data_IF_293912379320
#
_entry.id   IF_293912379320
#
_cell.length_a   1.000
_cell.length_b   1.000
_cell.length_c   1.000
_cell.angle_alpha   90.00
_cell.angle_beta   90.00
_cell.angle_gamma   90.00
#
_symmetry.space_group_name_H-M   'P 1'
#
loop_
_entity.id
_entity.type
_entity.pdbx_description
1 polymer ?
#
# COMPACT_ATOMS: atom_id res chain seq x y z
N UNK A 1 37.46 -62.24 -20.22
CA UNK A 1 37.77 -61.74 -21.34
C UNK A 1 37.93 -60.46 -21.90
N UNK A 2 39.54 -60.16 -21.88
CA UNK A 2 40.69 -59.14 -22.48
C UNK A 2 39.80 -57.48 -22.54
N UNK A 3 40.37 -56.85 -22.10
CA UNK A 3 41.36 -56.46 -22.31
C UNK A 3 41.25 -54.52 -22.80
N UNK A 4 41.36 -53.49 -22.40
CA UNK A 4 42.62 -53.03 -23.20
C UNK A 4 42.83 -51.67 -22.61
N UNK A 5 44.46 -51.72 -21.75
CA UNK A 5 44.79 -50.54 -21.12
C UNK A 5 45.62 -49.26 -22.45
N UNK A 6 45.30 -48.39 -21.98
CA UNK A 6 46.30 -47.67 -21.95
C UNK A 6 46.98 -46.49 -20.63
N UNK A 7 47.90 -46.10 -20.44
CA UNK A 7 48.72 -45.68 -19.42
C UNK A 7 48.77 -43.68 -20.02
N UNK A 8 48.88 -42.85 -19.10
CA UNK A 8 49.26 -41.87 -19.50
C UNK A 8 49.62 -40.81 -18.06
N UNK A 9 50.93 -40.26 -18.41
CA UNK A 9 51.71 -39.95 -17.56
C UNK A 9 51.22 -38.83 -16.12
N UNK A 10 51.70 -38.95 -14.95
CA UNK A 10 51.74 -37.23 -14.31
C UNK A 10 52.19 -36.73 -14.70
N UNK A 11 52.08 -35.19 -14.83
CA UNK A 11 52.32 -33.92 -15.14
C UNK A 11 52.28 -32.89 -13.65
N UNK A 12 53.00 -33.34 -12.71
CA UNK A 12 53.18 -32.13 -10.86
C UNK A 12 53.98 -31.16 -11.89
N UNK A 13 53.09 -29.90 -12.15
CA UNK A 13 53.89 -28.29 -12.04
C UNK A 13 53.16 -27.90 -11.54
N UNK A 14 53.93 -27.08 -10.23
CA UNK A 14 53.73 -25.95 -9.10
C UNK A 14 52.92 -24.95 -9.67
N UNK A 15 51.62 -24.74 -8.56
CA UNK A 15 51.22 -23.09 -8.44
C UNK A 15 52.58 -22.66 -8.01
N UNK A 16 52.28 -21.03 -9.38
CA UNK A 16 53.09 -20.05 -8.53
C UNK A 16 51.95 -19.15 -7.85
N UNK A 17 51.99 -18.67 -6.38
CA UNK A 17 51.30 -17.56 -5.68
C UNK A 17 51.20 -16.47 -6.21
N UNK A 18 50.51 -15.34 -7.05
CA UNK A 18 50.30 -13.91 -7.73
C UNK A 18 49.50 -13.44 -6.98
N UNK A 19 49.72 -12.99 -5.65
CA UNK A 19 49.25 -11.45 -5.40
C UNK A 19 49.41 -10.64 -6.04
N UNK A 20 48.63 -10.08 -6.78
CA UNK A 20 48.45 -8.31 -7.11
C UNK A 20 46.73 -8.50 -6.26
N UNK A 21 47.59 -6.92 -5.10
CA UNK A 21 46.46 -6.24 -4.24
C UNK A 21 46.37 -5.11 -5.63
N UNK A 22 45.04 -5.26 -6.07
CA UNK A 22 44.51 -4.05 -6.67
C UNK A 22 43.44 -3.63 -5.93
N UNK A 23 43.73 -2.74 -5.18
CA UNK A 23 42.44 -2.21 -4.67
C UNK A 23 41.91 -1.03 -5.63
N UNK A 24 41.21 -1.76 -6.65
CA UNK A 24 40.20 -1.27 -7.49
C UNK A 24 39.41 -0.31 -6.52
N UNK A 25 39.36 0.75 -5.91
CA UNK A 25 38.12 1.71 -5.65
C UNK A 25 37.00 1.57 -7.03
N UNK A 26 35.75 1.44 -6.56
CA UNK A 26 34.98 1.45 -7.34
C UNK A 26 34.84 2.77 -8.00
N UNK A 27 34.58 3.36 -9.66
CA UNK A 27 34.32 4.57 -9.81
C UNK A 27 33.26 4.94 -8.92
N UNK A 28 33.28 5.84 -7.90
CA UNK A 28 31.85 6.97 -7.55
C UNK A 28 31.46 7.59 -9.05
N UNK A 29 30.61 7.24 -9.50
CA UNK A 29 29.95 7.72 -10.51
C UNK A 29 28.29 6.85 -10.86
N UNK A 30 28.25 5.69 -11.02
CA UNK A 30 27.47 4.51 -11.52
C UNK A 30 26.26 4.91 -10.53
N UNK A 31 25.65 5.47 -10.35
CA UNK A 31 24.71 5.54 -9.77
C UNK A 31 23.60 4.40 -10.67
N UNK A 32 23.21 3.24 -9.99
CA UNK A 32 22.92 2.06 -10.95
C UNK A 32 21.37 2.88 -10.95
N UNK A 33 20.81 2.88 -12.54
CA UNK A 33 19.63 3.55 -13.18
C UNK A 33 18.26 2.73 -12.00
N UNK A 34 18.35 1.54 -12.08
CA UNK A 34 17.60 0.70 -11.00
C UNK A 34 17.18 1.77 -9.10
N UNK A 35 18.17 2.67 -9.15
CA UNK A 35 17.63 3.01 -7.88
C UNK A 35 16.88 4.24 -8.19
N UNK A 36 16.94 4.85 -9.04
CA UNK A 36 16.47 6.11 -9.55
C UNK A 36 14.94 5.41 -10.00
N UNK A 37 14.49 4.69 -10.49
CA UNK A 37 12.89 4.13 -10.88
C UNK A 37 12.19 3.38 -9.89
N UNK A 38 12.75 3.06 -8.82
CA UNK A 38 12.82 2.66 -7.64
C UNK A 38 11.94 3.85 -6.69
N UNK A 39 13.08 4.96 -6.38
CA UNK A 39 13.21 5.88 -5.63
C UNK A 39 11.76 6.90 -6.78
N UNK A 40 11.66 7.14 -7.99
CA UNK A 40 10.19 7.45 -8.79
C UNK A 40 9.31 6.57 -8.44
N UNK A 41 9.28 5.47 -8.23
CA UNK A 41 7.99 4.33 -7.90
C UNK A 41 7.51 5.02 -6.40
N UNK A 42 7.97 5.28 -5.97
CA UNK A 42 7.78 5.01 -4.08
C UNK A 42 7.39 6.59 -3.93
N UNK A 43 7.96 7.65 -4.91
CA UNK A 43 7.31 8.99 -4.89
C UNK A 43 5.95 8.76 -5.15
N UNK A 44 5.06 7.64 -6.33
CA UNK A 44 4.33 7.97 -7.34
C UNK A 44 3.33 7.26 -6.18
N UNK A 45 3.46 6.24 -5.45
CA UNK A 45 2.79 5.52 -4.56
C UNK A 45 2.45 6.69 -2.94
N UNK A 46 3.39 7.18 -2.88
CA UNK A 46 3.08 7.95 -1.46
C UNK A 46 2.25 9.20 -1.78
N UNK A 47 2.59 9.66 -2.64
CA UNK A 47 1.67 10.58 -3.90
C UNK A 47 0.37 10.44 -4.11
N UNK A 48 -0.01 9.15 -4.22
CA UNK A 48 -1.13 8.46 -4.42
C UNK A 48 -2.20 8.55 -3.28
N UNK A 49 -1.11 7.95 -1.98
CA UNK A 49 -2.08 7.58 -0.82
C UNK A 49 -2.38 8.72 0.03
N UNK A 50 -1.53 9.99 -0.33
CA UNK A 50 -1.89 11.52 0.12
C UNK A 50 -2.87 12.00 -0.57
N UNK A 51 -3.05 11.51 -1.53
CA UNK A 51 -4.39 11.95 -2.41
C UNK A 51 -5.60 11.00 -2.21
N UNK A 52 -5.34 10.29 -1.74
CA UNK A 52 -6.37 9.44 -1.46
C UNK A 52 -6.97 9.65 -0.10
N UNK A 53 -5.89 10.05 0.66
CA UNK A 53 -6.13 10.54 2.04
C UNK A 53 -6.90 11.41 2.23
N UNK A 54 -6.47 12.86 1.71
CA UNK A 54 -7.14 13.63 1.48
C UNK A 54 -8.54 13.93 0.77
N UNK A 55 -8.64 13.25 -0.30
CA UNK A 55 -10.08 12.88 -0.98
C UNK A 55 -10.87 12.57 0.04
N UNK A 56 -10.65 11.39 1.10
CA UNK A 56 -11.54 10.84 2.03
C UNK A 56 -12.15 11.75 3.65
N UNK A 57 -11.14 12.83 3.70
CA UNK A 57 -11.24 13.72 4.34
C UNK A 57 -12.08 14.94 3.97
N UNK A 58 -11.79 15.59 2.69
CA UNK A 58 -12.77 16.42 1.84
C UNK A 58 -14.43 15.68 1.83
N UNK A 59 -14.40 14.49 1.51
CA UNK A 59 -15.81 13.43 1.20
C UNK A 59 -16.36 13.72 2.62
N UNK A 60 -15.75 13.48 3.77
CA UNK A 60 -16.42 13.58 5.42
C UNK A 60 -16.29 14.65 5.54
N UNK A 61 -15.72 15.80 5.35
CA UNK A 61 -16.12 17.42 6.16
C UNK A 61 -17.32 17.62 5.14
N UNK A 62 -17.66 17.49 3.74
CA UNK A 62 -18.93 17.66 2.58
C UNK A 62 -19.88 17.38 3.09
N UNK A 63 -19.72 15.67 3.92
CA UNK A 63 -21.15 14.82 4.35
C UNK A 63 -21.05 15.52 5.73
N UNK A 64 -20.33 16.11 6.70
CA UNK A 64 -21.08 16.69 7.70
C UNK A 64 -21.50 18.03 7.46
N UNK A 65 -20.99 18.89 6.35
CA UNK A 65 -21.88 19.96 6.23
C UNK A 65 -23.25 20.39 5.53
N UNK A 66 -23.02 18.78 4.46
CA UNK A 66 -24.19 18.89 4.20
C UNK A 66 -25.44 18.48 5.45
N UNK A 67 -24.92 17.39 6.24
CA UNK A 67 -25.90 17.39 7.25
C UNK A 67 -26.42 18.44 7.65
N UNK A 68 -25.39 19.54 8.24
CA UNK A 68 -25.68 20.90 9.17
C UNK A 68 -26.58 21.18 8.27
N UNK A 69 -26.81 21.56 7.02
CA UNK A 69 -27.96 22.27 5.78
C UNK A 69 -28.69 21.58 5.97
N UNK A 70 -29.20 20.35 6.12
CA UNK A 70 -30.20 19.55 6.13
C UNK A 70 -30.99 19.38 7.58
N UNK A 71 -30.02 19.67 8.61
CA UNK A 71 -31.03 20.02 9.86
C UNK A 71 -31.26 21.41 9.85
N UNK A 72 -30.89 22.04 9.21
CA UNK A 72 -31.65 23.36 8.91
C UNK A 72 -32.86 23.68 8.67
N UNK A 73 -32.14 22.76 7.21
CA UNK A 73 -33.48 22.42 6.64
C UNK A 73 -35.06 21.99 7.05
N UNK A 74 -34.57 20.91 7.68
CA UNK A 74 -35.52 19.96 8.63
C UNK A 74 -36.36 20.71 9.27
N UNK A 75 -35.56 21.47 10.73
CA UNK A 75 -35.92 22.58 11.39
C UNK A 75 -36.76 23.57 10.94
N UNK A 76 -36.36 24.13 9.65
CA UNK A 76 -37.00 25.19 9.58
C UNK A 76 -38.63 24.57 8.83
N UNK A 77 -38.76 23.72 8.25
CA UNK A 77 -39.89 22.40 7.79
C UNK A 77 -40.68 21.72 8.68
N UNK A 78 -40.41 22.04 9.71
CA UNK A 78 -41.30 21.77 10.75
C UNK A 78 -41.44 22.52 12.02
N UNK A 79 -40.82 23.93 11.38
CA UNK A 79 -41.47 24.58 12.95
C UNK A 79 -43.01 24.87 13.05
N UNK A 80 -43.34 24.20 14.50
CA UNK A 80 -44.88 24.01 14.50
C UNK A 80 -45.95 23.25 13.63
N UNK A 81 -44.43 22.26 13.13
CA UNK A 81 -45.49 21.42 11.92
C UNK A 81 -44.70 20.02 12.01
N UNK A 82 -44.62 19.44 13.56
CA UNK A 82 -43.95 18.26 13.70
C UNK A 82 -44.86 17.14 13.25
N UNK A 83 -46.29 17.49 13.40
CA UNK A 83 -46.67 15.66 12.63
C UNK A 83 -47.34 15.80 11.26
N UNK A 84 -46.42 16.55 10.22
CA UNK A 84 -47.11 16.85 9.06
C UNK A 84 -45.96 16.41 7.90
N UNK A 85 -46.31 15.14 7.25
CA UNK A 85 -45.78 14.65 6.13
C UNK A 85 -44.75 15.30 5.63
N UNK A 86 -44.41 16.36 5.72
CA UNK A 86 -43.11 17.10 4.99
C UNK A 86 -42.41 17.28 6.09
N UNK A 87 -42.59 17.43 7.44
CA UNK A 87 -41.67 17.31 8.65
C UNK A 87 -41.00 16.08 8.62
N UNK A 88 -41.66 15.03 8.50
CA UNK A 88 -41.03 13.50 8.43
C UNK A 88 -39.82 13.57 7.36
N UNK A 89 -40.16 13.94 6.08
CA UNK A 89 -39.41 13.89 4.82
C UNK A 89 -38.57 14.78 4.86
N UNK A 90 -38.24 15.74 5.37
CA UNK A 90 -37.10 16.63 5.81
C UNK A 90 -36.15 16.13 7.11
N UNK A 91 -36.94 15.07 7.84
CA UNK A 91 -35.60 14.15 8.52
C UNK A 91 -35.56 13.49 8.17
N UNK A 92 -36.42 12.77 7.17
CA UNK A 92 -35.70 10.99 6.76
C UNK A 92 -34.42 11.26 5.79
N UNK A 93 -34.93 12.38 5.29
CA UNK A 93 -33.48 13.18 4.15
C UNK A 93 -32.38 13.72 5.14
N UNK A 94 -31.98 14.18 6.26
CA UNK A 94 -31.14 14.17 7.03
C UNK A 94 -30.68 12.49 8.00
N UNK A 95 -31.58 11.41 7.95
CA UNK A 95 -31.09 10.38 8.51
C UNK A 95 -30.02 9.99 7.30
N UNK A 96 -31.08 9.94 5.66
CA UNK A 96 -29.91 9.48 4.98
C UNK A 96 -28.64 10.24 4.06
N UNK A 97 -28.74 11.06 5.02
CA UNK A 97 -27.54 11.53 4.87
C UNK A 97 -25.81 11.56 6.08
N UNK A 98 -26.89 11.07 6.93
CA UNK A 98 -25.74 10.84 7.86
C UNK A 98 -26.01 9.02 7.69
N UNK A 99 -26.66 8.44 7.47
CA UNK A 99 -26.24 6.68 7.14
C UNK A 99 -25.06 7.04 6.05
N UNK A 100 -24.95 8.07 5.08
CA UNK A 100 -23.90 7.86 4.03
C UNK A 100 -22.95 8.27 4.35
N UNK A 101 -22.37 9.28 5.56
CA UNK A 101 -21.36 9.69 6.36
C UNK A 101 -21.26 8.37 7.50
N UNK A 102 -22.08 7.83 8.38
CA UNK A 102 -21.70 6.80 8.86
C UNK A 102 -21.14 5.59 8.22
N UNK A 103 -21.61 5.03 6.90
CA UNK A 103 -21.23 4.26 5.89
C UNK A 103 -20.09 4.84 5.13
N UNK A 104 -19.20 5.81 5.07
CA UNK A 104 -17.97 6.09 4.49
C UNK A 104 -17.04 6.02 5.86
N UNK A 105 -16.87 5.95 7.28
CA UNK A 105 -16.78 5.91 8.11
C UNK A 105 -15.80 4.35 8.50
N UNK A 106 -17.30 3.36 7.71
CA UNK A 106 -17.29 2.12 8.14
C UNK A 106 -16.43 1.81 7.39
N UNK A 107 -16.31 1.93 5.57
CA UNK A 107 -15.40 1.24 4.87
C UNK A 107 -13.97 2.10 4.96
N UNK A 108 -13.87 2.97 5.43
CA UNK A 108 -12.40 3.58 5.94
C UNK A 108 -11.58 2.81 7.14
N UNK A 109 -12.54 2.53 8.07
CA UNK A 109 -12.25 1.50 9.08
C UNK A 109 -11.98 -0.03 8.59
N UNK A 110 -12.96 -0.61 7.61
CA UNK A 110 -12.78 -1.69 7.14
C UNK A 110 -11.57 -2.01 6.38
N UNK A 111 -11.32 -0.55 5.50
CA UNK A 111 -9.96 -0.93 4.74
C UNK A 111 -8.62 -1.19 5.45
N UNK A 112 -8.01 -2.35 4.72
CA UNK A 112 -6.74 -2.47 5.13
C UNK A 112 -5.40 -1.42 5.54
N UNK A 113 -5.67 -1.12 6.86
CA UNK A 113 -4.60 -0.20 7.81
C UNK A 113 -3.40 -0.46 7.17
N UNK A 114 -2.79 -1.72 7.08
CA UNK A 114 -1.04 -1.18 6.26
C UNK A 114 -1.31 -1.74 4.39
N UNK A 115 -1.04 -0.46 4.24
CA UNK A 115 -0.72 -0.17 2.74
C UNK A 115 -0.10 -1.61 1.79
N UNK A 116 0.57 -2.44 2.61
CA UNK A 116 1.26 -3.72 2.21
C UNK A 116 0.91 -5.14 2.39
N UNK A 117 -0.45 -4.90 3.18
CA UNK A 117 -1.27 -6.32 2.90
C UNK A 117 -2.49 -6.61 1.59
N UNK A 118 -2.11 -5.85 1.13
CA UNK A 118 -2.80 -5.90 -0.42
C UNK A 118 -2.12 -6.43 -1.55
N UNK A 119 -0.74 -6.38 -1.17
CA UNK A 119 0.42 -6.74 -1.70
C UNK A 119 0.65 -8.26 -1.50
N UNK A 120 0.57 -8.61 -0.56
CA UNK A 120 1.55 -9.57 -0.02
C UNK A 120 -0.20 -10.81 -0.28
N UNK A 121 -1.28 -10.56 0.14
CA UNK A 121 -2.26 -11.04 -0.55
C UNK A 121 -2.37 -11.60 -1.68
N UNK A 122 -1.78 -11.22 -2.12
CA UNK A 122 -1.47 -11.59 -3.96
C UNK A 122 -0.20 -12.53 -4.29
N UNK A 123 0.74 -11.66 -3.16
CA UNK A 123 2.34 -12.32 -3.55
C UNK A 123 2.91 -12.79 -2.00
N UNK A 124 2.30 -13.82 -1.46
CA UNK A 124 2.77 -14.50 -0.19
C UNK A 124 4.58 -14.98 0.09
N UNK A 125 5.11 -15.61 -1.18
CA UNK A 125 6.48 -15.72 -1.40
C UNK A 125 7.53 -14.72 -1.29
N UNK A 126 7.13 -13.20 -1.40
CA UNK A 126 7.81 -12.01 -1.78
C UNK A 126 8.35 -12.34 -0.26
N UNK A 127 9.86 -11.18 -0.19
CA UNK A 127 11.07 -11.36 0.45
C UNK A 127 9.88 -10.07 1.69
N UNK A 128 9.36 -9.19 0.87
CA UNK A 128 8.46 -8.25 2.14
C UNK A 128 7.29 -9.02 3.05
N UNK A 129 6.75 -9.91 2.50
CA UNK A 129 5.59 -10.83 2.90
C UNK A 129 6.32 -12.23 3.62
N UNK A 130 6.48 -12.77 3.46
CA UNK A 130 7.47 -14.34 4.19
C UNK A 130 7.50 -14.05 5.74
N UNK A 131 6.54 -14.84 6.46
CA UNK A 131 6.10 -14.96 7.65
C UNK A 131 6.94 -16.33 8.24
N UNK A 132 7.91 -16.06 9.20
CA UNK A 132 8.46 -17.29 9.42
C UNK A 132 7.88 -17.60 10.91
N UNK A 133 7.51 -19.03 11.02
CA UNK A 133 6.46 -19.21 12.07
C UNK A 133 7.61 -19.81 13.09
N UNK A 134 7.65 -19.40 14.14
CA UNK A 134 8.33 -19.53 15.40
C UNK A 134 7.92 -20.58 15.84
N UNK A 135 8.33 -21.91 16.24
CA UNK A 135 7.17 -22.93 17.35
C UNK A 135 7.64 -22.36 18.26
N UNK A 136 6.94 -22.45 19.09
CA UNK A 136 7.47 -22.30 20.69
C UNK A 136 7.63 -23.98 21.49
#
# INVERSE_FOLDING_TARGET
>A
MASSSIVSLVYATALPAGAVNGAGQPPSSVRPWCHDRARRQQRLVAAAVKRRYKGTARKEAALAELIERKVAEAMEVCDGHEKEEGCRVAWDEVEEVSQAKAHLRRRLAEAPDDPLEPFCAHNPDAEDCAVVYVDD
#
